data_IF_956069750820
#
_entry.id   IF_956069750820
#
_cell.length_a   1.000
_cell.length_b   1.000
_cell.length_c   1.000
_cell.angle_alpha   90.00
_cell.angle_beta   90.00
_cell.angle_gamma   90.00
#
_symmetry.space_group_name_H-M   'P 1'
#
loop_
_entity.id
_entity.type
_entity.pdbx_description
1 polymer ?
#
# COMPACT_ATOMS: atom_id res chain seq x y z
N UNK A 1 8.36 34.26 19.36
CA UNK A 1 8.68 32.51 19.41
C UNK A 1 8.09 31.78 18.24
N UNK A 2 8.63 31.68 17.41
CA UNK A 2 7.96 30.80 15.91
C UNK A 2 8.04 29.68 16.45
N UNK A 3 6.72 28.71 16.95
CA UNK A 3 7.00 27.61 17.14
C UNK A 3 7.31 26.91 15.48
N UNK A 4 9.03 26.04 15.31
CA UNK A 4 9.28 25.32 15.04
C UNK A 4 7.65 24.14 14.53
N UNK A 5 7.06 24.27 13.79
CA UNK A 5 6.52 23.37 13.11
C UNK A 5 7.54 22.26 12.41
N UNK A 6 7.78 21.23 13.55
CA UNK A 6 8.67 20.27 13.12
C UNK A 6 8.33 20.08 11.37
N UNK A 7 8.69 20.26 10.57
CA UNK A 7 8.93 19.48 9.17
C UNK A 7 8.37 18.09 8.79
N UNK A 8 7.67 17.65 8.55
CA UNK A 8 7.29 15.97 8.56
C UNK A 8 8.95 15.19 8.00
N UNK A 9 9.51 16.07 6.94
CA UNK A 9 10.74 15.11 7.08
C UNK A 9 11.64 14.90 8.28
N UNK A 10 11.85 15.52 9.17
CA UNK A 10 12.05 15.17 10.73
C UNK A 10 11.68 13.81 11.55
N UNK A 11 10.69 13.21 10.89
CA UNK A 11 9.88 12.30 11.65
C UNK A 11 10.50 10.52 11.24
N UNK A 12 11.46 9.66 11.59
CA UNK A 12 12.00 8.35 10.33
C UNK A 12 10.59 8.45 10.34
N UNK A 13 9.62 7.85 11.56
CA UNK A 13 8.71 6.95 11.56
C UNK A 13 7.80 7.55 10.69
N UNK A 14 7.25 8.47 10.30
CA UNK A 14 5.99 9.00 9.04
C UNK A 14 6.93 8.76 7.57
N UNK A 15 8.31 9.11 7.47
CA UNK A 15 8.65 7.97 6.21
C UNK A 15 8.66 6.71 5.93
N UNK A 16 9.10 6.45 6.77
CA UNK A 16 8.71 4.82 6.69
C UNK A 16 7.37 4.24 6.41
N UNK A 17 6.62 4.65 7.11
CA UNK A 17 4.95 4.18 7.31
C UNK A 17 4.74 5.12 5.31
N UNK A 18 4.88 5.93 5.02
CA UNK A 18 4.86 6.61 3.79
C UNK A 18 5.59 5.89 2.49
N UNK A 19 6.90 5.02 2.80
CA UNK A 19 7.61 3.72 1.56
C UNK A 19 6.61 2.66 2.31
N UNK A 20 6.44 2.40 3.17
CA UNK A 20 5.84 1.13 3.11
C UNK A 20 4.50 0.82 2.50
N UNK A 21 3.20 2.23 2.80
CA UNK A 21 2.26 2.47 1.50
C UNK A 21 2.31 2.53 0.38
N UNK A 22 3.49 2.89 -0.14
CA UNK A 22 3.95 2.93 -1.73
C UNK A 22 3.96 1.27 -2.06
N UNK A 23 4.89 0.52 -1.62
CA UNK A 23 5.58 -0.55 -1.64
C UNK A 23 4.33 -1.92 -1.33
N UNK A 24 3.58 -1.69 -0.72
CA UNK A 24 2.13 -1.95 -0.81
C UNK A 24 0.98 -1.76 -1.47
N UNK A 25 0.59 -0.79 -2.64
CA UNK A 25 0.04 -0.11 -3.54
C UNK A 25 0.96 -1.09 -5.25
N UNK A 26 1.98 -1.01 -4.87
CA UNK A 26 2.52 -1.80 -6.01
C UNK A 26 2.28 -3.32 -5.88
N UNK A 27 2.63 -3.90 -4.57
CA UNK A 27 2.62 -5.23 -4.75
C UNK A 27 1.03 -5.83 -4.96
N UNK A 28 0.04 -4.63 -4.73
CA UNK A 28 -1.29 -5.06 -4.94
C UNK A 28 -2.18 -4.73 -6.26
N UNK A 29 -1.10 -3.56 -7.06
CA UNK A 29 -1.25 -3.59 -8.69
C UNK A 29 -0.86 -4.93 -9.26
N UNK A 30 0.45 -5.53 -8.73
CA UNK A 30 1.11 -7.16 -9.31
C UNK A 30 0.19 -7.98 -9.19
N UNK A 31 -0.38 -8.07 -8.17
CA UNK A 31 -1.24 -9.32 -7.79
C UNK A 31 -2.66 -8.77 -8.65
N UNK A 32 -3.07 -7.97 -8.66
CA UNK A 32 -4.00 -7.49 -9.86
C UNK A 32 -3.54 -8.37 -11.26
N UNK A 33 -2.62 -7.90 -11.54
CA UNK A 33 -2.26 -8.43 -12.82
C UNK A 33 -2.09 -10.03 -12.62
N UNK A 34 -1.45 -10.47 -12.01
CA UNK A 34 -1.14 -12.15 -11.62
C UNK A 34 -2.86 -12.24 -11.62
N UNK A 35 -3.54 -11.76 -10.99
CA UNK A 35 -5.36 -12.99 -10.80
C UNK A 35 -5.70 -12.71 -12.51
N UNK A 36 -5.53 -11.20 -13.07
CA UNK A 36 -6.07 -11.38 -14.33
C UNK A 36 -5.38 -12.55 -15.58
N UNK A 37 -4.36 -12.42 -15.40
CA UNK A 37 -3.44 -13.51 -15.81
C UNK A 37 -3.95 -14.68 -15.62
N UNK A 38 -4.13 -14.76 -14.28
CA UNK A 38 -4.46 -16.40 -14.07
C UNK A 38 -6.20 -17.24 -14.72
N UNK A 39 -6.79 -15.72 -14.88
CA UNK A 39 -8.07 -16.34 -15.55
C UNK A 39 -7.86 -16.83 -16.87
N UNK A 40 -7.01 -16.38 -17.68
CA UNK A 40 -6.55 -16.59 -19.34
C UNK A 40 -5.92 -18.09 -19.03
N UNK A 41 -5.49 -18.57 -18.03
CA UNK A 41 -4.69 -19.89 -17.44
C UNK A 41 -5.88 -20.55 -17.23
N UNK A 42 -7.16 -19.99 -17.10
CA UNK A 42 -8.07 -21.04 -15.92
C UNK A 42 -7.68 -21.60 -14.95
N UNK A 43 -6.59 -20.72 -14.14
CA UNK A 43 -6.68 -21.33 -12.47
C UNK A 43 -7.65 -20.02 -12.24
N UNK A 44 -8.63 -20.70 -11.31
CA UNK A 44 -9.42 -19.91 -10.84
C UNK A 44 -8.38 -19.87 -9.08
N UNK A 45 -7.86 -20.91 -8.45
CA UNK A 45 -7.18 -21.28 -7.13
C UNK A 45 -6.30 -20.11 -6.99
N UNK A 46 -4.97 -19.64 -7.92
CA UNK A 46 -4.50 -18.90 -7.97
C UNK A 46 -5.10 -17.33 -8.42
N UNK A 47 -5.58 -17.29 -8.73
CA UNK A 47 -6.68 -16.14 -9.50
C UNK A 47 -7.29 -15.61 -8.26
N UNK A 48 -8.06 -16.52 -7.55
CA UNK A 48 -8.73 -16.25 -6.03
C UNK A 48 -7.92 -15.77 -5.02
N UNK A 49 -6.26 -16.61 -4.84
CA UNK A 49 -5.29 -15.54 -4.30
C UNK A 49 -4.73 -14.77 -4.46
N UNK A 50 -4.49 -14.68 -5.53
CA UNK A 50 -3.99 -13.01 -6.08
C UNK A 50 -4.62 -11.96 -5.78
N UNK A 51 -6.29 -11.94 -6.55
CA UNK A 51 -7.26 -11.25 -5.52
C UNK A 51 -7.30 -10.83 -4.20
N UNK A 52 -6.74 -11.75 -3.75
CA UNK A 52 -7.26 -11.49 -1.76
C UNK A 52 -6.09 -10.89 -1.33
N UNK A 53 -4.79 -11.41 -1.85
CA UNK A 53 -3.62 -10.34 -1.73
C UNK A 53 -3.40 -9.17 -1.89
N UNK A 54 -4.13 -8.69 -3.39
CA UNK A 54 -4.30 -7.45 -3.69
C UNK A 54 -5.15 -6.63 -3.08
N UNK A 55 -6.25 -7.04 -2.43
CA UNK A 55 -7.41 -6.64 -1.79
C UNK A 55 -7.04 -5.93 -0.27
N UNK A 56 -5.67 -7.08 0.49
CA UNK A 56 -5.38 -6.71 1.43
C UNK A 56 -4.56 -5.73 1.65
N UNK A 57 -3.19 -5.84 0.45
CA UNK A 57 -2.27 -5.09 0.40
C UNK A 57 -2.76 -3.25 0.00
N UNK A 58 -3.85 -3.07 -0.81
CA UNK A 58 -4.19 -2.08 -0.88
C UNK A 58 -5.01 -1.73 0.55
N UNK A 59 -5.43 -2.18 0.99
CA UNK A 59 -6.67 -1.73 2.07
C UNK A 59 -5.38 -1.22 2.79
N UNK A 60 -4.39 -1.92 3.36
CA UNK A 60 -2.81 -1.54 4.38
C UNK A 60 -2.55 -0.59 3.35
N UNK A 61 -2.20 -0.14 2.42
CA UNK A 61 -1.66 0.88 1.64
C UNK A 61 -2.71 2.12 2.02
N UNK A 62 -3.81 2.18 2.31
CA UNK A 62 -4.67 3.12 2.32
C UNK A 62 -4.50 3.46 3.78
N UNK A 63 -4.45 2.58 4.65
CA UNK A 63 -4.18 2.86 6.33
C UNK A 63 -2.49 3.53 6.47
N UNK A 64 -1.69 3.06 5.71
CA UNK A 64 -0.10 4.04 5.75
C UNK A 64 -0.62 5.19 5.41
N UNK A 65 -1.20 5.45 4.20
CA UNK A 65 -1.23 7.02 3.73
C UNK A 65 -2.62 7.71 4.71
N UNK A 66 -3.46 6.79 5.32
CA UNK A 66 -4.61 7.52 6.37
C UNK A 66 -4.02 8.33 7.14
N UNK A 67 -2.74 7.53 7.66
CA UNK A 67 -2.33 7.66 9.11
C UNK A 67 -1.16 8.99 8.88
N UNK A 68 -0.37 8.90 7.50
CA UNK A 68 0.57 9.59 7.17
C UNK A 68 -0.54 11.13 6.84
N UNK A 69 -1.53 11.27 6.49
CA UNK A 69 -2.59 12.22 6.18
C UNK A 69 -3.24 13.04 7.35
N UNK A 70 -2.96 12.32 8.43
CA UNK A 70 -3.16 12.99 9.91
C UNK A 70 -2.28 13.54 10.25
N UNK A 71 -0.95 13.18 10.26
CA UNK A 71 0.31 13.52 10.56
C UNK A 71 0.94 14.95 10.09
N UNK A 72 0.56 15.08 8.75
CA UNK A 72 0.86 15.88 7.90
C UNK A 72 -0.16 17.04 8.38
#
# INVERSE_FOLDING_TARGET
>A
MRERAIAPADDPTAEAIATTGLFLIVTAVIAVAVSLASWGAADAAMAAAAGAIATLSFAASLVCFAIQSRDG
#
